data_IF_247782786667
#
_entry.id   IF_247782786667
#
_cell.length_a   1.000
_cell.length_b   1.000
_cell.length_c   1.000
_cell.angle_alpha   90.00
_cell.angle_beta   90.00
_cell.angle_gamma   90.00
#
_symmetry.space_group_name_H-M   'P 1'
#
loop_
_entity.id
_entity.type
_entity.pdbx_description
1 polymer ?
#
# COMPACT_ATOMS: atom_id res chain seq x y z
N UNK A 1 5.96 -34.13 1.06
CA UNK A 1 5.27 -34.53 1.86
C UNK A 1 6.04 -34.83 3.06
N UNK A 2 6.85 -36.00 3.36
CA UNK A 2 6.98 -36.42 4.62
C UNK A 2 7.57 -36.04 5.52
N UNK A 3 8.31 -34.79 5.17
CA UNK A 3 8.76 -34.10 6.17
C UNK A 3 7.65 -33.18 7.06
N UNK A 4 6.70 -32.52 6.39
CA UNK A 4 5.91 -31.73 7.26
C UNK A 4 4.33 -33.00 8.01
N UNK A 5 4.62 -33.98 7.24
CA UNK A 5 3.71 -34.99 8.41
C UNK A 5 4.95 -35.45 9.70
N UNK A 6 5.99 -35.65 9.37
CA UNK A 6 6.85 -35.32 10.37
C UNK A 6 6.82 -34.39 11.46
N UNK A 7 7.05 -32.98 10.88
CA UNK A 7 6.76 -31.66 11.74
C UNK A 7 5.72 -31.92 13.03
N UNK A 8 4.41 -32.32 12.06
CA UNK A 8 3.19 -32.35 12.41
C UNK A 8 2.97 -33.23 14.18
N UNK A 9 3.50 -34.63 13.58
CA UNK A 9 3.86 -35.84 14.36
C UNK A 9 4.32 -35.78 15.95
N UNK A 10 5.36 -34.48 15.26
CA UNK A 10 6.81 -34.18 16.46
C UNK A 10 6.66 -32.78 16.43
N UNK A 11 5.87 -31.90 17.51
CA UNK A 11 5.79 -30.09 16.97
C UNK A 11 6.88 -29.64 18.42
N UNK A 12 7.37 -30.99 18.48
CA UNK A 12 9.12 -29.96 19.44
C UNK A 12 8.58 -28.84 20.24
N UNK A 13 7.23 -28.39 20.62
CA UNK A 13 7.04 -27.32 21.59
C UNK A 13 6.84 -25.80 20.89
N UNK A 14 6.40 -26.76 19.22
CA UNK A 14 5.68 -25.03 18.15
C UNK A 14 3.99 -25.39 18.49
N UNK A 15 3.79 -23.89 18.77
CA UNK A 15 1.98 -24.07 18.61
C UNK A 15 1.67 -24.64 17.09
N UNK A 16 0.46 -24.74 17.60
CA UNK A 16 -0.34 -25.23 15.78
C UNK A 16 -0.08 -24.15 15.24
N UNK A 17 -0.57 -22.92 15.31
CA UNK A 17 -0.49 -21.60 14.17
C UNK A 17 1.44 -21.82 13.85
N UNK A 18 1.85 -21.93 14.35
CA UNK A 18 3.35 -22.17 13.80
C UNK A 18 3.85 -23.57 13.25
N UNK A 19 3.23 -24.38 13.14
CA UNK A 19 3.35 -25.75 12.37
C UNK A 19 2.64 -25.13 11.17
N UNK A 20 1.69 -24.92 11.31
CA UNK A 20 0.51 -24.64 10.20
C UNK A 20 1.64 -23.42 8.99
N UNK A 21 1.86 -22.24 9.64
CA UNK A 21 2.73 -21.31 9.14
C UNK A 21 3.88 -22.22 8.46
N UNK A 22 4.83 -23.13 9.32
CA UNK A 22 5.81 -23.75 8.53
C UNK A 22 5.28 -24.94 7.25
N UNK A 23 4.29 -25.41 7.41
CA UNK A 23 3.85 -26.18 6.21
C UNK A 23 3.27 -25.78 5.29
N UNK A 24 2.88 -24.44 5.58
CA UNK A 24 2.49 -23.41 4.68
C UNK A 24 3.76 -22.97 3.70
N UNK A 25 4.72 -22.82 4.39
CA UNK A 25 5.91 -22.56 3.91
C UNK A 25 6.79 -23.80 3.05
N UNK A 26 6.64 -24.04 3.72
CA UNK A 26 7.10 -25.94 2.86
C UNK A 26 6.52 -26.06 1.57
N UNK A 27 5.25 -25.90 1.87
CA UNK A 27 4.44 -26.59 0.04
C UNK A 27 4.66 -25.24 -0.85
N UNK A 28 4.96 -24.17 -0.39
CA UNK A 28 5.58 -23.34 -1.48
C UNK A 28 6.61 -23.51 -1.46
N UNK A 29 7.98 -23.52 -0.87
CA UNK A 29 9.03 -23.65 -1.70
C UNK A 29 9.04 -24.89 -2.68
N UNK A 30 7.68 -26.07 -2.25
CA UNK A 30 7.92 -26.97 -3.06
C UNK A 30 7.16 -26.86 -4.37
N UNK A 31 6.08 -25.72 -4.36
CA UNK A 31 5.50 -25.33 -5.58
C UNK A 31 6.41 -24.19 -6.44
N UNK A 32 7.11 -23.60 -6.11
CA UNK A 32 8.52 -22.83 -6.45
C UNK A 32 9.22 -23.61 -7.26
N UNK A 33 9.63 -24.53 -6.60
CA UNK A 33 10.62 -25.57 -7.78
C UNK A 33 9.78 -26.19 -9.06
N UNK A 34 8.56 -26.44 -8.34
CA UNK A 34 7.67 -27.17 -9.60
C UNK A 34 7.11 -25.99 -11.11
N UNK A 35 7.68 -25.08 -10.36
CA UNK A 35 7.50 -23.92 -11.44
C UNK A 35 8.78 -23.20 -11.77
N UNK A 36 10.01 -23.60 -11.58
CA UNK A 36 11.15 -23.67 -12.19
C UNK A 36 11.50 -23.67 -13.63
N UNK A 37 10.67 -23.93 -14.47
CA UNK A 37 10.96 -24.36 -16.02
C UNK A 37 11.49 -23.60 -16.88
N UNK A 38 11.52 -22.05 -16.59
CA UNK A 38 12.17 -21.17 -17.29
C UNK A 38 12.83 -20.02 -16.26
N UNK A 39 14.29 -20.05 -16.43
CA UNK A 39 15.07 -18.94 -15.02
C UNK A 39 15.59 -17.87 -15.91
N UNK A 40 14.52 -17.92 -17.91
CA UNK A 40 15.44 -16.78 -17.95
C UNK A 40 14.29 -16.92 -19.42
N UNK A 41 14.00 -15.46 -19.63
CA UNK A 41 13.36 -15.40 -21.22
C UNK A 41 13.97 -14.57 -21.55
N UNK A 42 13.99 -15.16 -23.23
CA UNK A 42 14.88 -14.50 -24.06
C UNK A 42 14.53 -13.06 -24.78
N UNK A 43 14.81 -12.60 -24.98
CA UNK A 43 14.39 -10.95 -25.47
C UNK A 43 13.35 -10.96 -26.70
N UNK A 44 13.61 -11.95 -27.61
CA UNK A 44 13.45 -11.81 -28.84
C UNK A 44 11.51 -12.50 -28.43
N UNK A 45 11.37 -13.53 -27.44
CA UNK A 45 9.27 -13.77 -26.98
C UNK A 45 9.19 -12.86 -26.34
N UNK A 46 9.81 -11.13 -26.06
CA UNK A 46 9.33 -10.42 -25.11
C UNK A 46 8.73 -9.36 -26.10
N UNK A 47 9.75 -8.94 -27.17
CA UNK A 47 9.68 -7.92 -28.18
C UNK A 47 8.07 -7.60 -28.83
N UNK A 48 7.00 -9.05 -29.40
CA UNK A 48 6.15 -8.81 -30.33
C UNK A 48 4.96 -8.35 -28.91
N UNK A 49 5.18 -8.65 -27.30
CA UNK A 49 3.95 -8.85 -26.95
C UNK A 49 4.22 -7.39 -26.08
N UNK A 50 5.62 -7.04 -26.20
CA UNK A 50 6.07 -5.49 -25.75
C UNK A 50 5.35 -4.24 -26.60
N UNK A 51 5.87 -4.77 -28.06
CA UNK A 51 5.05 -3.62 -29.24
C UNK A 51 3.51 -3.74 -29.49
N UNK A 52 3.07 -4.51 -29.40
CA UNK A 52 1.47 -4.89 -29.23
C UNK A 52 0.67 -4.33 -28.13
N UNK A 53 1.32 -4.22 -27.21
CA UNK A 53 0.95 -3.61 -26.07
C UNK A 53 1.19 -1.31 -26.00
N UNK A 54 2.35 -1.40 -26.80
CA UNK A 54 2.58 0.09 -27.05
C UNK A 54 1.58 0.22 -28.11
N UNK A 55 1.47 -0.38 -29.11
CA UNK A 55 0.40 0.11 -30.13
C UNK A 55 -0.92 0.57 -29.48
N UNK A 56 -1.53 -0.81 -28.56
CA UNK A 56 -2.80 -0.50 -28.27
C UNK A 56 -2.91 0.55 -27.70
N UNK A 57 -1.44 0.87 -26.57
CA UNK A 57 -1.96 2.27 -25.73
C UNK A 57 -2.11 3.43 -26.57
N UNK A 58 -1.63 3.15 -27.65
CA UNK A 58 -1.17 4.81 -29.02
C UNK A 58 -2.81 4.97 -29.49
N UNK A 59 -3.14 3.73 -29.83
CA UNK A 59 -4.54 4.03 -30.26
C UNK A 59 -6.10 4.12 -29.41
N UNK A 60 -5.39 3.96 -28.02
CA UNK A 60 -6.47 4.35 -27.21
C UNK A 60 -6.05 5.92 -26.91
N UNK A 61 -5.39 6.71 -27.43
CA UNK A 61 -5.16 7.90 -27.26
C UNK A 61 -4.13 8.37 -26.14
N UNK A 62 -3.33 7.55 -25.60
CA UNK A 62 -2.11 8.09 -25.07
C UNK A 62 -3.03 7.53 -22.93
N UNK A 63 -3.69 7.11 -22.87
CA UNK A 63 -4.34 6.54 -21.45
C UNK A 63 -3.22 6.35 -20.37
N UNK A 64 -3.84 6.28 -19.37
CA UNK A 64 -2.74 6.10 -18.16
C UNK A 64 -2.63 4.39 -18.55
N UNK A 65 -1.07 3.83 -17.95
CA UNK A 65 -0.33 2.76 -18.34
C UNK A 65 -0.94 1.94 -17.04
N UNK A 66 -0.91 2.85 -15.64
CA UNK A 66 -1.18 1.84 -14.86
C UNK A 66 -2.99 2.24 -14.14
N UNK A 67 -2.98 1.88 -12.53
CA UNK A 67 -4.25 2.19 -12.10
C UNK A 67 -4.11 3.70 -11.72
N UNK A 68 -5.54 4.26 -11.80
CA UNK A 68 -5.93 5.36 -11.67
C UNK A 68 -6.25 6.20 -10.46
N UNK A 69 -5.03 6.85 -9.76
CA UNK A 69 -5.11 7.05 -7.85
C UNK A 69 -6.36 8.13 -8.01
N UNK A 70 -6.69 8.90 -9.09
CA UNK A 70 -7.41 9.86 -9.21
C UNK A 70 -6.83 11.48 -8.80
N UNK A 71 -5.48 11.54 -8.25
CA UNK A 71 -5.17 12.52 -8.34
C UNK A 71 -4.00 13.07 -9.64
N UNK A 72 -5.08 13.85 -10.48
CA UNK A 72 -4.50 14.23 -11.65
C UNK A 72 -3.17 14.34 -12.07
N UNK A 73 -2.26 15.33 -11.34
CA UNK A 73 -1.06 15.34 -10.97
C UNK A 73 -0.12 14.29 -10.63
N UNK A 74 -0.43 13.37 -9.77
CA UNK A 74 0.15 12.26 -9.69
C UNK A 74 -0.39 11.18 -10.29
N UNK A 75 -0.95 10.80 -11.83
CA UNK A 75 -1.63 10.27 -12.73
C UNK A 75 -0.58 10.94 -13.78
N UNK A 76 0.04 12.22 -13.81
CA UNK A 76 0.24 12.68 -15.13
C UNK A 76 1.78 12.36 -14.76
N UNK A 77 2.73 12.52 -13.15
CA UNK A 77 3.82 12.18 -13.18
C UNK A 77 4.11 10.68 -13.19
N UNK A 78 3.20 9.56 -12.65
CA UNK A 78 3.58 8.16 -12.56
C UNK A 78 2.96 7.54 -13.59
N UNK A 79 2.46 8.13 -14.75
CA UNK A 79 1.01 7.44 -15.84
C UNK A 79 0.13 6.33 -14.84
N UNK A 80 -0.35 6.49 -13.68
CA UNK A 80 -0.54 5.64 -12.48
C UNK A 80 -0.27 4.63 -11.81
N UNK A 81 -0.57 4.20 -11.39
CA UNK A 81 0.21 2.88 -10.45
C UNK A 81 0.69 1.83 -10.90
N UNK A 82 1.80 1.76 -11.22
CA UNK A 82 1.83 -0.30 -12.14
C UNK A 82 1.90 -0.97 -11.64
N UNK A 83 1.79 -1.85 -12.24
CA UNK A 83 1.89 -3.57 -11.87
C UNK A 83 2.80 -4.15 -11.11
N UNK A 84 3.17 -4.46 -9.87
CA UNK A 84 4.74 -4.77 -9.80
C UNK A 84 5.12 -3.86 -8.91
N UNK A 85 4.69 -2.81 -8.98
CA UNK A 85 5.81 -1.83 -8.02
C UNK A 85 5.22 -1.43 -6.12
N UNK A 86 6.42 -1.22 -5.70
CA UNK A 86 6.23 -0.92 -4.22
C UNK A 86 6.21 0.64 -4.33
N UNK A 87 5.60 1.23 -3.82
CA UNK A 87 5.02 2.56 -3.78
C UNK A 87 5.01 2.47 -2.15
N UNK A 88 6.11 3.99 -1.91
CA UNK A 88 6.33 4.28 -0.14
C UNK A 88 5.63 5.65 0.14
N UNK A 89 4.57 5.79 0.68
CA UNK A 89 4.51 6.94 0.90
C UNK A 89 4.64 7.59 2.74
N UNK A 90 5.61 8.78 2.44
CA UNK A 90 6.02 8.71 3.87
C UNK A 90 5.71 10.30 4.37
N UNK A 91 5.77 10.50 5.66
CA UNK A 91 5.26 11.50 6.34
C UNK A 91 5.54 11.36 8.14
N UNK A 92 5.30 12.55 8.75
CA UNK A 92 5.22 12.75 10.14
C UNK A 92 3.69 12.36 10.29
N UNK A 93 3.92 12.08 11.37
CA UNK A 93 2.17 12.46 12.00
C UNK A 93 1.38 13.48 11.89
N UNK A 94 0.03 13.39 11.57
CA UNK A 94 -0.92 13.94 11.35
C UNK A 94 -0.66 15.27 9.81
N UNK A 95 0.12 14.25 9.26
CA UNK A 95 0.31 14.89 7.58
C UNK A 95 -0.38 14.40 6.83
N UNK A 96 -1.75 13.59 6.93
CA UNK A 96 -2.23 13.01 6.22
C UNK A 96 -2.31 11.58 5.54
N UNK A 97 -0.80 11.20 5.59
CA UNK A 97 -0.84 9.65 4.71
C UNK A 97 -2.07 8.74 5.02
N UNK A 98 -2.61 8.19 5.71
CA UNK A 98 -3.47 7.58 5.79
C UNK A 98 -4.63 8.13 4.53
N UNK A 99 -5.21 9.22 4.95
CA UNK A 99 -5.82 9.81 4.38
C UNK A 99 -5.78 9.94 3.00
N UNK A 100 -4.56 10.49 2.24
CA UNK A 100 -4.69 9.87 1.04
C UNK A 100 -4.48 8.93 0.48
N UNK A 101 -3.82 7.78 1.07
CA UNK A 101 -3.80 6.11 0.56
C UNK A 101 -5.28 5.59 0.56
N UNK A 102 -6.39 6.29 1.71
CA UNK A 102 -7.41 5.72 1.52
C UNK A 102 -8.28 6.51 0.19
N UNK A 103 -7.82 8.07 0.16
CA UNK A 103 -8.41 8.62 -1.23
C UNK A 103 -7.83 7.64 -2.39
N UNK A 104 -6.85 7.80 -2.61
CA UNK A 104 -6.73 6.46 -3.80
C UNK A 104 -7.50 5.38 -3.97
N UNK A 105 -7.68 4.24 -2.79
CA UNK A 105 -8.41 3.18 -2.21
C UNK A 105 -9.98 3.61 -2.54
N UNK A 106 -10.54 4.48 -2.46
CA UNK A 106 -11.75 4.83 -2.33
C UNK A 106 -11.63 5.42 -3.89
N UNK A 107 -11.08 5.77 -4.86
CA UNK A 107 -10.85 6.10 -6.25
C UNK A 107 -11.13 4.94 -6.94
N UNK A 108 -10.30 3.92 -7.15
CA UNK A 108 -9.97 3.03 -7.39
C UNK A 108 -11.17 1.95 -6.94
N UNK A 109 -11.76 1.78 -6.15
CA UNK A 109 -12.73 0.37 -5.96
C UNK A 109 -13.67 0.98 -6.38
N UNK A 110 -13.84 2.17 -6.56
CA UNK A 110 -15.20 3.20 -6.67
C UNK A 110 -15.41 3.52 -8.49
N UNK A 111 -13.85 3.72 -9.06
CA UNK A 111 -13.94 3.57 -10.58
C UNK A 111 -14.70 2.63 -11.90
N UNK A 112 -14.57 1.30 -11.12
CA UNK A 112 -14.94 0.09 -11.58
C UNK A 112 -14.97 -0.99 -10.53
N UNK A 113 -16.32 -1.88 -10.36
CA UNK A 113 -16.37 -2.85 -9.46
C UNK A 113 -15.49 -4.24 -9.91
N UNK A 114 -14.59 -4.00 -10.56
CA UNK A 114 -13.34 -5.48 -11.10
C UNK A 114 -12.13 -4.75 -10.65
N UNK A 115 -11.73 -3.64 -9.88
CA UNK A 115 -10.82 -3.55 -8.96
C UNK A 115 -10.77 -3.19 -7.19
N UNK A 116 -10.78 -4.33 -7.08
CA UNK A 116 -10.98 -4.75 -5.46
C UNK A 116 -9.59 -3.93 -5.15
N UNK A 117 -10.29 -3.73 -3.48
CA UNK A 117 -8.90 -3.10 -3.16
C UNK A 117 -8.46 -3.51 -1.37
N UNK A 118 -7.17 -4.51 -0.95
CA UNK A 118 -7.27 -4.74 0.55
C UNK A 118 -6.51 -3.50 0.80
N UNK A 119 -6.83 -3.61 2.46
CA UNK A 119 -5.97 -2.29 3.30
C UNK A 119 -5.96 -3.17 4.48
N UNK A 120 -4.60 -3.28 4.68
CA UNK A 120 -3.90 -3.90 5.83
C UNK A 120 -3.62 -2.74 6.97
N UNK A 121 -4.60 -2.41 7.85
CA UNK A 121 -3.89 -1.26 8.82
C UNK A 121 -3.61 -1.97 9.87
N UNK A 122 -2.64 -1.92 10.64
CA UNK A 122 -2.17 -2.10 12.12
C UNK A 122 -2.53 -0.78 13.08
N UNK A 123 -2.63 0.28 12.54
CA UNK A 123 -2.83 1.81 13.43
C UNK A 123 -4.08 1.70 13.74
N UNK A 124 -5.34 1.56 12.63
CA UNK A 124 -6.50 2.06 12.69
C UNK A 124 -7.26 0.49 12.90
N UNK A 125 -8.57 0.85 13.79
CA UNK A 125 -9.62 -0.35 13.49
C UNK A 125 -10.38 -0.42 11.64
N UNK A 126 -11.06 -1.04 11.43
CA UNK A 126 -12.28 -1.03 10.65
C UNK A 126 -12.95 -0.06 10.31
N UNK A 127 -13.18 -0.07 11.70
CA UNK A 127 -14.93 0.93 12.17
C UNK A 127 -13.99 2.49 11.67
N UNK A 128 -12.85 2.98 12.28
CA UNK A 128 -12.45 3.99 12.35
C UNK A 128 -12.17 4.33 10.58
N UNK A 129 -11.70 3.08 10.20
CA UNK A 129 -11.31 3.75 8.53
C UNK A 129 -12.49 3.96 7.65
N UNK A 130 -13.65 3.23 8.08
CA UNK A 130 -14.69 3.21 7.49
C UNK A 130 -15.63 4.53 7.68
N UNK A 131 -15.38 5.33 9.34
CA UNK A 131 -15.46 6.65 9.55
C UNK A 131 -14.75 7.92 8.63
N UNK A 132 -13.55 7.49 8.15
CA UNK A 132 -12.58 8.24 7.25
C UNK A 132 -13.57 8.55 5.90
N UNK A 133 -13.62 7.48 5.55
CA UNK A 133 -14.31 6.97 4.12
C UNK A 133 -15.25 7.89 3.94
N UNK A 134 -16.51 7.60 4.77
CA UNK A 134 -18.07 8.00 5.01
C UNK A 134 -17.34 9.86 4.79
N UNK A 135 -16.47 10.43 5.89
CA UNK A 135 -16.43 11.51 5.93
C UNK A 135 -15.81 12.25 4.94
N UNK A 136 -14.81 11.60 3.78
CA UNK A 136 -14.36 11.59 2.71
C UNK A 136 -15.49 11.82 1.42
N UNK A 137 -15.89 10.48 1.29
CA UNK A 137 -16.95 10.61 0.80
C UNK A 137 -18.25 11.37 0.78
N UNK A 138 -18.34 11.06 1.52
CA UNK A 138 -19.85 12.64 1.98
C UNK A 138 -19.31 14.25 1.62
N UNK A 139 -18.41 14.50 2.52
CA UNK A 139 -17.95 15.40 2.40
C UNK A 139 -18.41 16.25 3.67
N UNK A 140 -17.87 15.35 4.64
CA UNK A 140 -18.66 15.69 6.09
C UNK A 140 -17.65 15.72 7.42
N UNK A 141 -17.57 16.82 7.50
CA UNK A 141 -16.81 16.88 8.86
C UNK A 141 -16.49 15.54 9.52
N UNK A 142 -15.42 15.05 10.32
CA UNK A 142 -14.70 13.42 10.76
C UNK A 142 -15.76 14.55 12.58
N UNK A 143 -15.09 15.55 12.57
CA UNK A 143 -15.96 15.91 14.19
C UNK A 143 -17.44 15.72 14.15
N UNK A 144 -17.96 16.28 13.18
CA UNK A 144 -19.21 16.28 13.52
C UNK A 144 -20.42 14.96 13.13
N UNK A 145 -19.48 13.70 12.16
CA UNK A 145 -19.58 12.47 12.12
C UNK A 145 -19.65 11.64 14.21
N UNK A 146 -18.14 12.02 14.58
CA UNK A 146 -17.31 11.38 15.52
C UNK A 146 -18.39 11.94 16.79
N UNK A 147 -19.27 12.95 16.65
CA UNK A 147 -20.30 13.39 17.70
C UNK A 147 -21.33 13.67 17.79
N UNK A 148 -22.13 12.93 16.59
CA UNK A 148 -23.57 12.94 16.08
C UNK A 148 -24.41 14.39 15.98
N UNK A 149 -23.51 15.52 15.46
CA UNK A 149 -23.83 16.87 15.57
C UNK A 149 -23.93 16.74 13.99
N UNK A 150 -25.03 15.92 13.28
CA UNK A 150 -25.13 16.23 11.68
C UNK A 150 -26.07 16.92 11.58
N UNK A 151 -26.64 17.68 10.63
CA UNK A 151 -27.85 18.58 10.01
C UNK A 151 -28.29 17.45 8.95
N UNK A 152 -29.77 17.58 8.81
CA UNK A 152 -30.89 16.78 8.04
C UNK A 152 -29.69 16.69 6.12
N UNK A 153 -28.69 17.67 6.00
CA UNK A 153 -27.84 17.63 4.63
C UNK A 153 -26.42 16.80 5.18
N UNK A 154 -26.10 17.18 6.08
CA UNK A 154 -25.47 16.06 6.01
C UNK A 154 -25.08 14.44 6.61
N UNK A 155 -27.00 14.46 6.60
CA UNK A 155 -27.53 12.62 6.63
C UNK A 155 -27.83 12.33 5.56
N UNK A 156 -27.96 13.60 4.62
CA UNK A 156 -28.43 13.00 3.35
C UNK A 156 -27.02 12.78 2.39
N UNK A 157 -26.16 13.22 2.65
CA UNK A 157 -24.55 13.37 2.51
C UNK A 157 -23.93 11.71 3.10
N UNK A 158 -24.36 11.17 4.28
CA UNK A 158 -23.54 9.94 4.54
C UNK A 158 -24.18 9.04 3.57
N UNK A 159 -25.40 8.94 3.82
CA UNK A 159 -26.47 7.87 3.43
C UNK A 159 -25.74 8.09 1.62
N UNK A 160 -25.53 9.53 1.15
CA UNK A 160 -25.32 8.81 -0.26
C UNK A 160 -23.63 7.94 -0.32
N UNK A 161 -22.82 8.25 0.76
CA UNK A 161 -21.71 8.13 0.94
C UNK A 161 -21.73 6.53 1.24
N UNK A 162 -22.63 5.81 2.38
CA UNK A 162 -22.71 4.74 2.38
C UNK A 162 -23.17 4.16 1.82
N UNK A 163 -24.24 4.29 0.45
CA UNK A 163 -24.94 3.81 -0.68
C UNK A 163 -23.64 3.58 -1.61
N UNK A 164 -22.72 4.05 -2.14
CA UNK A 164 -21.52 3.92 -3.23
C UNK A 164 -20.73 3.14 -2.33
N UNK A 165 -20.48 3.16 -0.83
CA UNK A 165 -19.20 2.34 0.06
C UNK A 165 -19.82 0.68 0.03
N UNK A 166 -21.30 0.32 0.12
CA UNK A 166 -21.68 -0.81 -0.08
C UNK A 166 -21.38 -1.92 -1.54
N UNK A 167 -21.22 -1.16 -2.38
CA UNK A 167 -20.74 -1.77 -3.54
C UNK A 167 -19.58 -1.88 -3.80
N UNK A 168 -18.19 -0.90 -3.07
CA UNK A 168 -17.04 -0.81 -3.65
C UNK A 168 -16.75 -1.71 -2.94
N UNK A 169 -15.79 -2.96 -3.80
CA UNK A 169 -15.00 -3.71 -3.54
C UNK A 169 -14.06 -3.67 -2.47
N UNK A 170 -13.77 -2.94 -1.06
CA UNK A 170 -12.85 -2.37 -0.36
C UNK A 170 -13.27 -3.95 0.70
N UNK A 171 -11.49 -4.85 0.63
CA UNK A 171 -11.53 -5.51 1.87
C UNK A 171 -10.19 -4.65 3.27
N UNK A 172 -10.97 -4.67 4.19
CA UNK A 172 -9.96 -4.04 5.60
C UNK A 172 -9.93 -5.72 6.13
N UNK A 173 -8.35 -5.67 6.58
CA UNK A 173 -8.02 -6.45 7.78
C UNK A 173 -7.60 -5.48 8.61
N UNK A 174 -7.71 -5.40 9.77
CA UNK A 174 -7.15 -4.49 10.99
C UNK A 174 -6.38 -5.07 11.99
N UNK A 175 -5.89 -6.83 12.00
CA UNK A 175 -5.07 -7.36 12.74
C UNK A 175 -3.96 -6.51 13.24
N UNK A 176 -3.78 -5.69 14.07
CA UNK A 176 -2.62 -5.82 14.56
C UNK A 176 -1.05 -6.47 14.14
N UNK A 177 0.16 -5.84 13.74
CA UNK A 177 1.53 -6.51 13.76
C UNK A 177 1.50 -7.74 12.86
N UNK A 178 1.15 -7.43 11.56
CA UNK A 178 0.82 -8.67 10.93
C UNK A 178 2.74 -8.66 10.09
N UNK A 179 2.84 -10.01 10.47
CA UNK A 179 3.89 -10.37 9.05
C UNK A 179 3.89 -10.56 7.94
N UNK A 180 5.21 -10.14 7.24
CA UNK A 180 5.02 -10.45 5.67
C UNK A 180 4.70 -11.83 5.25
N UNK A 181 4.46 -12.42 6.07
CA UNK A 181 4.51 -14.13 5.61
C UNK A 181 2.77 -14.33 5.83
N UNK A 182 2.42 -13.89 7.06
CA UNK A 182 0.56 -13.77 7.00
C UNK A 182 -0.33 -12.60 6.13
N UNK A 183 0.47 -11.47 5.67
CA UNK A 183 0.41 -10.75 5.01
C UNK A 183 -0.23 -11.13 3.55
N UNK A 184 1.31 -11.77 2.78
CA UNK A 184 1.43 -12.61 1.66
C UNK A 184 0.22 -13.60 1.57
N UNK A 185 0.10 -14.76 2.80
CA UNK A 185 -0.96 -15.57 2.68
C UNK A 185 -2.41 -15.11 2.55
N UNK A 186 -2.82 -13.94 3.54
CA UNK A 186 -4.20 -13.50 3.48
C UNK A 186 -4.32 -12.92 1.79
N UNK A 187 -3.20 -12.07 1.17
CA UNK A 187 -3.44 -11.19 0.12
C UNK A 187 -3.40 -12.16 -1.34
N UNK A 188 -2.71 -13.63 -0.88
CA UNK A 188 -3.22 -14.10 -2.07
C UNK A 188 -4.55 -14.92 -2.07
N UNK A 189 -5.01 -15.45 -1.21
CA UNK A 189 -6.45 -15.69 -1.07
C UNK A 189 -7.64 -14.76 -1.29
N UNK A 190 -7.84 -13.19 -1.01
CA UNK A 190 -7.68 -11.96 -1.73
C UNK A 190 -8.05 -12.22 -3.31
N UNK A 191 -6.84 -11.98 -3.54
CA UNK A 191 -6.72 -12.28 -5.36
C UNK A 191 -7.09 -13.81 -6.08
N UNK A 192 -7.19 -14.84 -4.94
CA UNK A 192 -7.77 -15.99 -6.17
C UNK A 192 -9.01 -15.51 -5.69
N UNK A 193 -10.10 -15.41 -5.08
CA UNK A 193 -11.37 -15.38 -4.38
C UNK A 193 -11.94 -14.15 -5.20
N UNK A 194 -11.58 -12.84 -4.99
CA UNK A 194 -12.20 -11.79 -5.51
C UNK A 194 -11.41 -10.70 -6.52
N UNK A 195 -9.65 -11.10 -7.11
CA UNK A 195 -8.97 -10.29 -7.64
C UNK A 195 -8.63 -9.09 -6.49
N UNK A 196 -7.43 -8.43 -6.93
CA UNK A 196 -6.84 -7.33 -6.90
C UNK A 196 -6.55 -6.35 -7.44
N UNK A 197 -6.51 -5.11 -7.21
CA UNK A 197 -5.73 -4.31 -8.30
C UNK A 197 -4.88 -3.13 -7.01
N UNK A 198 -5.29 -3.18 -5.87
CA UNK A 198 -4.52 -2.46 -5.03
C UNK A 198 -4.23 -2.94 -3.50
N UNK A 199 -3.43 -3.19 -2.72
CA UNK A 199 -3.15 -3.25 -1.51
C UNK A 199 -2.58 -1.65 -1.04
N UNK A 200 -3.10 -1.85 -0.12
CA UNK A 200 -2.76 -0.43 0.99
C UNK A 200 -2.19 -1.24 2.38
N UNK A 201 -0.90 -0.67 2.60
CA UNK A 201 -0.45 -0.72 4.58
C UNK A 201 0.01 0.03 5.23
N UNK A 202 -0.98 0.46 6.09
CA UNK A 202 -0.86 1.06 7.06
C UNK A 202 -0.45 0.80 8.41
N UNK A 203 0.90 0.77 9.21
CA UNK A 203 2.01 1.63 8.13
C UNK A 203 3.07 0.61 8.31
N UNK A 204 4.19 0.31 7.85
CA UNK A 204 5.50 -0.42 8.00
C UNK A 204 6.20 -0.75 9.20
N UNK A 205 6.54 0.08 10.03
CA UNK A 205 6.63 -0.08 11.26
C UNK A 205 6.03 -0.39 12.61
N UNK A 206 5.22 -1.52 12.08
CA UNK A 206 4.19 -1.61 12.81
C UNK A 206 4.55 -3.62 12.40
N UNK A 207 4.89 -3.84 11.19
CA UNK A 207 5.01 -4.75 10.84
C UNK A 207 5.62 -5.65 11.89
N UNK A 208 5.90 -6.94 12.36
CA UNK A 208 6.85 -7.59 12.66
C UNK A 208 7.59 -8.76 11.82
N UNK A 209 8.81 -9.25 11.89
CA UNK A 209 9.59 -10.18 11.43
C UNK A 209 9.61 -11.37 12.89
N UNK A 210 9.29 -12.32 12.79
CA UNK A 210 9.50 -13.16 13.99
C UNK A 210 10.70 -13.84 13.71
N UNK A 211 11.16 -14.00 15.07
CA UNK A 211 12.40 -14.56 15.07
C UNK A 211 14.05 -13.56 15.58
N UNK A 212 13.11 -12.47 14.62
CA UNK A 212 14.30 -11.37 14.39
C UNK A 212 15.36 -10.98 15.71
N UNK A 213 16.63 -11.07 16.20
CA UNK A 213 17.23 -10.19 17.04
C UNK A 213 17.95 -9.32 16.47
N UNK A 214 17.42 -8.74 15.41
CA UNK A 214 18.29 -8.11 14.67
C UNK A 214 18.01 -6.58 14.68
N UNK A 215 18.48 -5.59 14.34
CA UNK A 215 18.12 -4.35 14.42
C UNK A 215 16.91 -4.02 13.60
N UNK A 216 16.15 -2.56 13.91
CA UNK A 216 14.82 -2.42 13.53
C UNK A 216 15.12 -2.31 11.73
N UNK A 217 16.14 -1.68 11.60
CA UNK A 217 16.64 -1.42 9.91
C UNK A 217 16.55 -2.50 9.03
N UNK A 218 17.02 -3.93 9.76
CA UNK A 218 17.32 -4.91 9.26
C UNK A 218 15.93 -5.45 9.32
N UNK A 219 14.66 -5.54 10.06
CA UNK A 219 13.51 -5.82 9.83
C UNK A 219 12.78 -5.08 8.76
N UNK A 220 12.96 -4.01 8.69
CA UNK A 220 12.75 -3.03 7.73
C UNK A 220 13.12 -3.42 6.27
N UNK A 221 14.32 -3.68 6.48
CA UNK A 221 14.36 -4.03 5.20
C UNK A 221 13.96 -5.86 4.57
N UNK A 222 13.58 -6.57 5.62
CA UNK A 222 13.38 -7.67 5.03
C UNK A 222 11.82 -7.16 5.04
N UNK A 223 10.91 -6.65 5.64
CA UNK A 223 9.44 -6.30 4.99
C UNK A 223 9.66 -5.60 3.34
N UNK A 224 10.25 -4.71 3.21
CA UNK A 224 10.28 -4.54 2.16
C UNK A 224 10.30 -4.70 0.90
N UNK A 225 11.62 -5.34 1.19
CA UNK A 225 11.72 -6.79 0.41
C UNK A 225 10.73 -7.56 -0.07
N UNK A 226 10.05 -8.68 1.10
CA UNK A 226 9.14 -9.38 1.03
C UNK A 226 8.12 -8.29 0.19
N UNK A 227 7.83 -7.29 0.38
CA UNK A 227 6.56 -6.72 -0.27
C UNK A 227 6.83 -6.53 -1.51
N UNK A 228 7.43 -5.82 -1.84
CA UNK A 228 8.12 -5.85 -3.46
C UNK A 228 7.75 -7.48 -3.83
N UNK A 229 8.08 -8.41 -3.14
CA UNK A 229 8.57 -9.60 -3.93
C UNK A 229 7.05 -10.10 -4.46
N UNK A 230 6.12 -9.32 -3.28
CA UNK A 230 4.57 -9.94 -3.67
C UNK A 230 4.02 -9.01 -4.42
N UNK A 231 4.39 -7.69 -4.38
CA UNK A 231 4.06 -7.14 -5.56
C UNK A 231 4.06 -7.19 -6.98
N UNK A 232 5.86 -7.73 -7.35
CA UNK A 232 5.80 -8.30 -8.02
C UNK A 232 4.94 -9.78 -8.26
N UNK A 233 4.80 -10.73 -7.84
CA UNK A 233 4.15 -12.17 -8.05
C UNK A 233 2.67 -11.66 -8.23
N UNK A 234 1.80 -10.85 -7.30
CA UNK A 234 0.59 -10.46 -7.82
C UNK A 234 0.43 -9.53 -8.75
N UNK A 235 1.24 -9.32 -9.24
CA UNK A 235 1.40 -7.95 -10.65
C UNK A 235 0.47 -6.95 -10.40
N UNK A 236 0.39 -6.55 -9.07
CA UNK A 236 -0.30 -5.18 -8.60
C UNK A 236 0.48 -3.86 -8.17
N UNK A 237 0.25 -3.51 -7.90
CA UNK A 237 0.65 -1.96 -7.10
C UNK A 237 0.96 -2.04 -5.83
N UNK A 238 1.53 -1.86 -4.58
CA UNK A 238 1.24 -2.16 -3.16
C UNK A 238 1.70 -0.87 -2.40
N UNK A 239 0.75 0.21 -2.17
CA UNK A 239 1.10 1.23 -1.43
C UNK A 239 1.47 0.39 -0.04
N UNK A 240 2.73 1.05 0.22
CA UNK A 240 3.26 1.25 1.73
C UNK A 240 3.46 2.12 2.62
N UNK A 241 2.64 2.66 3.53
CA UNK A 241 2.75 3.87 4.40
C UNK A 241 3.96 3.76 5.42
N UNK A 242 4.98 5.04 5.40
CA UNK A 242 6.00 5.03 6.31
C UNK A 242 6.01 5.91 7.08
N UNK A 243 6.39 5.93 8.64
CA UNK A 243 6.63 6.99 9.18
C UNK A 243 8.31 7.50 8.93
N UNK A 244 8.25 9.22 9.41
CA UNK A 244 9.81 9.80 9.03
C UNK A 244 10.28 9.60 10.17
N UNK A 245 11.61 9.66 10.32
CA UNK A 245 12.38 10.01 11.44
C UNK A 245 12.09 11.17 12.41
N UNK A 246 12.35 11.29 13.47
CA UNK A 246 11.90 12.87 14.19
C UNK A 246 12.69 13.76 14.16
N UNK A 247 13.61 13.37 13.58
CA UNK A 247 14.99 14.34 13.26
C UNK A 247 14.70 15.64 12.35
N UNK A 248 13.18 15.22 11.31
CA UNK A 248 12.79 16.41 10.54
C UNK A 248 12.57 17.65 10.92
N UNK A 249 11.92 17.10 12.54
CA UNK A 249 11.58 17.89 13.17
C UNK A 249 12.10 19.27 14.15
N UNK A 250 13.81 18.68 14.02
CA UNK A 250 14.79 19.53 14.60
C UNK A 250 15.25 20.69 13.13
N UNK A 251 14.94 20.49 12.33
CA UNK A 251 15.87 20.82 11.18
C UNK A 251 14.41 22.48 10.57
N UNK A 252 15.60 23.20 10.48
CA UNK A 252 15.08 24.91 9.89
C UNK A 252 13.71 24.61 9.01
N UNK A 253 13.86 23.78 8.03
CA UNK A 253 13.24 23.78 6.96
C UNK A 253 12.78 21.93 7.22
N UNK A 254 11.45 21.85 7.34
CA UNK A 254 10.97 20.62 7.65
C UNK A 254 10.56 19.80 6.63
N UNK A 255 10.73 20.52 5.62
CA UNK A 255 10.38 19.64 4.42
C UNK A 255 10.84 18.24 3.83
N UNK A 256 10.23 17.26 4.06
CA UNK A 256 10.49 15.72 4.16
C UNK A 256 11.85 15.86 2.89
N UNK A 257 12.92 15.06 3.36
CA UNK A 257 14.30 14.42 2.43
C UNK A 257 14.17 13.10 2.59
N UNK A 258 15.04 12.56 1.51
CA UNK A 258 15.26 10.72 1.15
C UNK A 258 16.22 10.28 2.88
N UNK A 259 16.57 11.36 2.82
CA UNK A 259 17.25 11.11 4.72
C UNK A 259 16.42 10.93 5.77
N UNK A 260 15.37 11.47 5.84
CA UNK A 260 14.30 11.32 6.57
C UNK A 260 13.62 9.73 6.85
N UNK A 261 13.98 9.09 5.96
CA UNK A 261 13.70 7.41 5.53
C UNK A 261 14.97 7.02 6.95
N UNK A 262 16.07 7.45 7.05
CA UNK A 262 17.54 6.87 7.48
C UNK A 262 17.49 5.56 8.41
N UNK A 263 16.03 4.91 9.17
CA UNK A 263 16.10 3.92 9.88
C UNK A 263 16.09 2.82 9.03
N UNK A 264 16.05 2.83 7.40
CA UNK A 264 15.88 1.65 6.26
C UNK A 264 15.98 2.58 5.19
N UNK A 265 17.23 2.37 5.25
CA UNK A 265 18.37 2.73 3.68
C UNK A 265 17.73 1.93 2.57
N UNK A 266 16.96 0.34 2.95
CA UNK A 266 16.82 -0.27 2.05
C UNK A 266 14.96 0.04 1.16
N UNK A 267 14.59 0.70 2.54
CA UNK A 267 13.07 1.22 1.42
C UNK A 267 13.30 2.13 0.24
N UNK A 268 14.40 2.75 0.41
CA UNK A 268 15.09 3.31 -0.96
C UNK A 268 15.72 2.78 -1.88
N UNK A 269 15.56 1.22 -1.70
CA UNK A 269 16.68 0.41 -2.61
C UNK A 269 15.33 -0.39 -3.52
N UNK A 270 14.53 -0.85 -2.21
CA UNK A 270 13.56 -1.55 -3.00
C UNK A 270 12.19 -0.77 -3.12
N UNK A 271 11.98 0.35 -2.81
CA UNK A 271 10.54 1.09 -3.50
C UNK A 271 10.85 1.38 -5.27
N UNK A 272 10.11 1.34 -6.08
CA UNK A 272 10.17 1.91 -7.22
C UNK A 272 9.81 3.88 -7.36
N UNK A 273 8.82 3.94 -6.51
CA UNK A 273 8.28 5.59 -5.94
C UNK A 273 8.65 5.63 -4.66
N UNK A 274 8.68 6.60 -4.28
CA UNK A 274 8.69 7.30 -3.27
C UNK A 274 8.34 8.84 -2.71
N UNK A 275 6.93 8.82 -2.11
CA UNK A 275 6.12 10.07 -2.23
C UNK A 275 6.53 10.63 -0.92
N UNK A 276 6.63 11.69 -0.66
CA UNK A 276 6.48 12.51 0.89
C UNK A 276 5.09 13.25 0.82
N UNK A 277 4.73 13.34 1.95
CA UNK A 277 3.39 14.33 2.53
C UNK A 277 4.04 15.58 3.61
N UNK A 278 4.12 16.88 3.12
CA UNK A 278 3.92 17.97 4.13
C UNK A 278 2.40 18.80 4.21
N UNK A 279 2.26 19.04 5.43
CA UNK A 279 1.79 20.05 5.27
C UNK A 279 2.27 21.45 6.27
N UNK A 280 2.60 22.35 5.32
CA UNK A 280 3.01 23.32 6.32
C UNK A 280 1.95 24.00 7.52
N UNK A 281 1.29 24.03 7.25
CA UNK A 281 0.16 24.45 8.47
C UNK A 281 0.19 23.72 9.93
N UNK A 282 0.82 22.82 9.84
CA UNK A 282 1.19 22.14 10.86
C UNK A 282 2.23 22.48 11.80
N UNK A 283 3.23 23.10 11.20
CA UNK A 283 4.15 23.71 11.66
C UNK A 283 4.27 25.29 12.07
N UNK A 284 3.49 26.12 10.53
CA UNK A 284 3.43 27.29 10.42
C UNK A 284 1.78 27.38 10.43
N UNK A 285 1.52 28.13 11.37
CA UNK A 285 0.02 28.27 11.94
C UNK A 285 -0.45 29.47 11.00
N UNK A 286 0.36 30.50 10.87
CA UNK A 286 -0.01 31.67 9.72
C UNK A 286 0.66 31.76 8.39
N UNK A 287 0.63 30.35 7.92
CA UNK A 287 1.06 30.09 6.60
C UNK A 287 0.13 30.23 5.66
N UNK A 288 0.04 30.68 4.42
CA UNK A 288 -0.78 31.07 3.03
C UNK A 288 -0.95 29.50 2.64
N UNK A 289 -0.84 28.63 3.07
CA UNK A 289 -0.95 27.29 2.50
C UNK A 289 -1.79 26.50 3.30
N UNK A 290 -2.58 27.38 3.99
CA UNK A 290 -3.81 26.65 4.86
C UNK A 290 -4.83 25.64 4.28
N UNK A 291 -5.06 24.67 4.42
CA UNK A 291 -5.82 23.25 4.19
C UNK A 291 -5.13 22.93 2.71
N UNK A 292 -3.97 22.77 2.34
CA UNK A 292 -2.92 22.29 1.50
C UNK A 292 -2.17 20.75 1.98
N UNK A 293 -1.85 19.94 0.96
CA UNK A 293 -0.69 19.08 1.49
C UNK A 293 0.27 18.83 0.04
N UNK A 294 1.07 19.81 0.19
CA UNK A 294 2.74 18.55 -0.42
C UNK A 294 2.42 17.14 -0.41
N UNK A 295 2.66 17.33 -2.07
CA UNK A 295 3.20 15.27 -2.56
C UNK A 295 4.12 15.64 -3.16
N UNK A 296 5.48 15.40 -2.75
CA UNK A 296 6.64 15.50 -3.47
C UNK A 296 6.90 14.05 -3.92
N UNK A 297 7.44 13.44 -4.99
CA UNK A 297 7.63 12.57 -5.13
C UNK A 297 9.48 12.56 -5.12
N UNK A 298 9.98 12.04 -4.52
CA UNK A 298 11.01 12.15 -4.26
C UNK A 298 12.53 11.14 -4.98
N UNK A 299 11.26 10.08 -5.36
CA UNK A 299 11.86 8.58 -6.06
C UNK A 299 11.02 8.00 -6.90
N UNK A 300 11.43 7.83 -8.18
CA UNK A 300 10.71 7.11 -9.51
C UNK A 300 11.64 6.32 -10.06
N UNK A 301 11.53 5.24 -10.40
CA UNK A 301 12.33 4.23 -11.07
C UNK A 301 11.97 4.53 -12.67
N UNK A 302 10.87 4.89 -12.79
CA UNK A 302 10.55 4.56 -14.36
C UNK A 302 9.69 5.89 -14.70
N UNK A 303 9.95 7.22 -14.18
CA UNK A 303 9.54 8.30 -14.67
C UNK A 303 10.06 9.66 -13.70
N UNK A 304 9.60 11.11 -13.92
CA UNK A 304 10.44 12.10 -13.33
C UNK A 304 10.13 12.17 -11.90
N UNK A 305 11.15 12.78 -11.34
CA UNK A 305 10.58 13.37 -9.98
C UNK A 305 9.98 14.98 -10.17
N UNK A 306 9.21 15.42 -8.82
CA UNK A 306 8.34 16.26 -9.07
C UNK A 306 7.90 16.58 -7.71
N UNK A 307 6.79 17.22 -7.30
CA UNK A 307 6.13 17.85 -6.10
C UNK A 307 4.78 18.37 -7.07
N UNK A 308 3.60 18.35 -6.09
CA UNK A 308 2.50 18.93 -6.56
C UNK A 308 1.12 19.20 -5.44
#
# INVERSE_FOLDING_TARGET
SNNIAQTAYKPEGKSPSQLVDEAEQKIFEIAERGSRNSTYLELRQMIQPTYDRLYQRSQKGGGLSGVSTGFRELDRLTAGLQKGELIIIAGRPSMGKTAFALNIAEHIALSDKNNPVAIFSMEMSAEQLTFRMISSLGMVHGSALKTGKLTDKDWDRVDGAIQQMKEAPIFIDDTPSLTPVELRARARRIQRERGLSLIVIDYLQLMQVPGSKENRATEISEITRNLKALARELQIPIIALAQLNRSVEQRTDKTPIMSDLRESGSIEQDADLIGFIYRDEIYHKDTDKKGQALIAIAKQRNGPIGDF
#
